data_IF_349634144386
#
_entry.id   IF_349634144386
#
_cell.length_a   1.000
_cell.length_b   1.000
_cell.length_c   1.000
_cell.angle_alpha   90.00
_cell.angle_beta   90.00
_cell.angle_gamma   90.00
#
_symmetry.space_group_name_H-M   'P 1'
#
loop_
_entity.id
_entity.type
_entity.pdbx_description
1 polymer ?
#
# COMPACT_ATOMS: atom_id res chain seq x y z
N UNK A 1 -12.42 -12.67 -5.48
CA UNK A 1 -11.27 -12.50 -6.46
C UNK A 1 -11.30 -10.67 -5.87
N UNK A 2 -10.13 -10.25 -6.36
CA UNK A 2 -9.65 -8.88 -6.17
C UNK A 2 -8.87 -8.41 -7.36
N UNK A 3 -9.51 -7.22 -7.56
CA UNK A 3 -9.70 -6.31 -8.46
C UNK A 3 -9.05 -4.82 -8.29
N UNK A 4 -7.83 -4.30 -8.48
CA UNK A 4 -7.50 -2.63 -7.87
C UNK A 4 -6.77 -2.10 -9.63
N UNK A 5 -7.27 -1.13 -9.86
CA UNK A 5 -6.85 -0.12 -10.72
C UNK A 5 -6.40 1.48 -10.44
N UNK A 6 -5.46 1.47 -10.76
CA UNK A 6 -4.68 3.21 -10.64
C UNK A 6 -4.66 3.18 -12.48
N UNK A 7 -4.94 4.42 -12.39
CA UNK A 7 -5.04 5.46 -13.53
C UNK A 7 -4.01 6.92 -13.36
N UNK A 8 -3.31 7.08 -14.31
CA UNK A 8 -2.27 7.85 -14.66
C UNK A 8 -3.10 8.70 -15.52
N UNK A 9 -3.20 10.05 -14.82
CA UNK A 9 -4.10 11.29 -16.12
C UNK A 9 -3.35 12.36 -16.10
N UNK A 10 -3.06 13.44 -17.19
CA UNK A 10 -2.48 14.26 -17.11
C UNK A 10 -2.84 15.42 -15.91
N UNK A 11 -4.00 15.55 -15.25
CA UNK A 11 -4.19 15.60 -13.79
C UNK A 11 -3.91 15.46 -12.94
N UNK A 12 -3.88 14.22 -12.64
CA UNK A 12 -3.99 13.19 -11.48
C UNK A 12 -3.86 11.94 -11.50
N UNK A 13 -3.44 11.31 -10.34
CA UNK A 13 -3.64 9.80 -10.25
C UNK A 13 -4.98 9.64 -9.70
N UNK A 14 -5.55 8.67 -10.02
CA UNK A 14 -6.72 7.76 -9.43
C UNK A 14 -6.58 6.63 -9.09
N UNK A 15 -7.13 6.17 -8.09
CA UNK A 15 -6.79 4.90 -7.40
C UNK A 15 -8.18 4.03 -7.12
N UNK A 16 -8.72 2.88 -7.06
CA UNK A 16 -9.87 2.44 -6.88
C UNK A 16 -9.96 0.96 -6.51
N UNK A 17 -10.14 0.07 -5.71
CA UNK A 17 -9.91 -1.24 -5.27
C UNK A 17 -11.27 -1.52 -5.22
N UNK A 18 -11.67 -2.87 -5.37
CA UNK A 18 -12.59 -3.32 -4.58
C UNK A 18 -12.42 -4.26 -3.14
N UNK A 19 -13.37 -4.62 -2.28
CA UNK A 19 -13.00 -5.07 -0.69
C UNK A 19 -12.68 -6.19 -0.61
N UNK A 20 -13.66 -7.06 -1.72
CA UNK A 20 -14.15 -8.84 -1.64
C UNK A 20 -12.75 -9.50 -1.60
N UNK A 21 -12.22 -10.15 -0.58
CA UNK A 21 -11.18 -10.96 -0.04
C UNK A 21 -11.48 -12.40 0.08
N UNK A 22 -10.75 -13.44 -0.43
CA UNK A 22 -10.65 -14.78 0.10
C UNK A 22 -9.61 -14.71 0.81
N UNK A 23 -10.18 -15.12 2.35
CA UNK A 23 -8.96 -14.98 3.38
C UNK A 23 -8.27 -16.06 3.99
N UNK A 24 -9.28 -17.29 3.63
CA UNK A 24 -9.23 -19.12 3.41
C UNK A 24 -10.05 -19.75 2.89
N UNK A 25 -9.80 -21.11 2.19
CA UNK A 25 -11.06 -21.62 1.90
C UNK A 25 -12.32 -21.57 2.67
N UNK A 26 -13.48 -21.61 1.87
CA UNK A 26 -14.96 -20.91 2.44
C UNK A 26 -15.09 -19.81 3.78
N UNK A 27 -14.00 -18.94 3.67
CA UNK A 27 -14.16 -17.74 4.07
C UNK A 27 -13.85 -16.73 3.36
N UNK A 28 -14.80 -15.81 2.92
CA UNK A 28 -15.03 -14.52 1.96
C UNK A 28 -15.36 -13.55 2.69
N UNK A 29 -14.57 -12.18 3.20
CA UNK A 29 -14.87 -10.98 4.21
C UNK A 29 -14.46 -9.78 2.97
N UNK A 30 -14.81 -9.31 4.31
CA UNK A 30 -14.38 -7.54 3.22
C UNK A 30 -13.13 -7.04 4.07
N UNK A 31 -12.27 -6.97 3.33
CA UNK A 31 -10.56 -6.00 4.02
C UNK A 31 -10.47 -5.02 2.99
N UNK A 32 -10.22 -3.99 3.40
CA UNK A 32 -9.32 -2.40 2.99
C UNK A 32 -8.33 -3.57 2.04
N UNK A 33 -8.41 -2.37 0.99
CA UNK A 33 -6.97 -2.89 -0.36
C UNK A 33 -6.39 -1.62 -0.44
N UNK A 34 -6.65 -0.30 -0.32
CA UNK A 34 -5.92 1.00 -0.58
C UNK A 34 -5.82 1.58 0.95
N UNK A 35 -3.98 2.02 0.98
CA UNK A 35 -3.71 2.16 1.84
C UNK A 35 -3.04 3.81 1.24
N UNK A 36 -3.18 4.70 1.98
CA UNK A 36 -3.05 6.14 1.64
C UNK A 36 -1.84 6.44 3.02
N UNK A 37 -0.70 7.10 2.47
CA UNK A 37 0.45 8.18 3.61
C UNK A 37 0.55 9.48 3.01
N UNK A 38 0.47 10.06 3.62
CA UNK A 38 0.96 11.69 3.53
C UNK A 38 1.93 12.35 3.90
N UNK A 39 3.02 12.11 3.34
CA UNK A 39 4.23 12.71 3.65
C UNK A 39 4.54 14.02 3.88
N UNK A 40 4.74 14.46 4.50
CA UNK A 40 5.38 16.00 4.51
C UNK A 40 5.41 16.44 3.00
N UNK A 41 5.00 17.42 2.44
CA UNK A 41 5.03 18.10 0.87
C UNK A 41 3.73 18.01 0.15
N UNK A 42 3.45 18.14 -0.85
CA UNK A 42 2.47 17.53 -2.10
C UNK A 42 3.64 16.30 -3.13
N UNK A 43 3.43 15.59 -1.47
CA UNK A 43 3.34 14.22 -2.21
C UNK A 43 2.74 12.89 -1.86
N UNK A 44 1.78 13.16 -2.22
CA UNK A 44 0.95 11.62 -1.40
C UNK A 44 0.77 10.83 -2.34
N UNK A 45 1.30 9.61 -1.35
CA UNK A 45 1.60 7.84 -2.20
C UNK A 45 -0.04 6.84 -1.53
N UNK A 46 -0.01 5.93 -2.38
CA UNK A 46 -1.05 4.63 -1.92
C UNK A 46 -1.12 4.01 -3.16
N UNK A 47 -0.88 2.71 -2.04
CA UNK A 47 -0.49 0.82 -2.25
C UNK A 47 -1.91 0.47 -2.20
N UNK A 48 -2.10 0.00 -3.65
CA UNK A 48 -3.10 -1.45 -3.37
C UNK A 48 -2.64 -2.67 -3.55
N UNK A 49 -3.76 -3.55 -3.01
CA UNK A 49 -3.33 -4.74 -2.60
C UNK A 49 -3.93 -5.41 -3.12
N UNK A 50 -3.49 -7.44 -3.73
CA UNK A 50 -3.96 -7.77 -4.25
C UNK A 50 -3.08 -9.43 -3.98
N UNK A 51 -3.79 -10.50 -4.34
CA UNK A 51 -3.46 -12.28 -3.94
C UNK A 51 -3.64 -12.13 -2.56
N UNK A 52 -2.93 -12.68 -1.77
CA UNK A 52 -2.26 -13.12 -0.27
C UNK A 52 -2.93 -11.97 0.48
N UNK A 53 -3.94 -12.51 1.45
CA UNK A 53 -4.02 -11.53 2.38
C UNK A 53 -3.64 -11.50 3.76
N UNK A 54 -2.70 -12.61 3.86
CA UNK A 54 -1.80 -12.46 5.22
C UNK A 54 -0.60 -11.82 4.74
N UNK A 55 0.05 -12.20 3.46
CA UNK A 55 1.21 -11.25 2.93
C UNK A 55 1.09 -9.35 2.82
N UNK A 56 -0.15 -9.30 2.47
CA UNK A 56 -0.77 -8.05 2.03
C UNK A 56 -0.69 -7.44 3.13
N UNK A 57 -1.61 -7.96 4.45
CA UNK A 57 -1.57 -7.29 5.80
C UNK A 57 0.10 -7.37 6.58
N UNK A 58 0.76 -8.09 6.62
CA UNK A 58 2.10 -8.34 7.02
C UNK A 58 2.70 -6.91 6.28
N UNK A 59 3.23 -7.01 5.30
CA UNK A 59 3.45 -5.85 4.32
C UNK A 59 3.60 -4.47 4.94
N UNK A 60 1.93 -4.34 5.21
CA UNK A 60 1.30 -3.57 5.55
C UNK A 60 1.65 -2.76 7.11
N UNK A 61 2.00 -3.59 8.02
CA UNK A 61 1.98 -3.65 8.95
C UNK A 61 3.47 -3.30 9.56
N UNK A 62 4.74 -4.04 8.51
CA UNK A 62 6.39 -3.41 9.11
C UNK A 62 6.11 -1.79 8.41
N UNK A 63 5.12 -1.54 6.99
CA UNK A 63 5.29 -0.41 6.73
C UNK A 63 4.85 0.79 7.94
N UNK A 64 4.01 0.47 8.49
CA UNK A 64 3.35 0.84 9.42
C UNK A 64 4.19 1.44 10.60
N UNK A 65 4.94 -0.03 11.03
CA UNK A 65 5.89 0.24 12.39
C UNK A 65 7.28 0.81 11.92
N UNK A 66 7.54 0.93 10.59
CA UNK A 66 9.13 1.67 10.28
C UNK A 66 8.68 2.83 9.93
N UNK A 67 7.38 3.53 9.84
CA UNK A 67 6.85 4.61 9.51
C UNK A 67 6.87 5.48 11.08
N UNK A 68 6.71 4.89 12.25
CA UNK A 68 6.29 5.47 13.10
C UNK A 68 7.81 5.70 14.14
N UNK A 69 9.14 5.19 13.64
CA UNK A 69 10.41 5.56 14.16
C UNK A 69 11.03 6.88 12.76
N UNK A 70 10.92 7.63 13.44
CA UNK A 70 12.09 8.68 13.35
C UNK A 70 13.69 7.95 12.68
N UNK A 71 13.83 9.01 11.69
CA UNK A 71 15.34 8.72 11.37
C UNK A 71 15.07 6.43 10.81
N UNK A 72 14.47 6.13 10.44
CA UNK A 72 14.42 4.87 10.07
C UNK A 72 14.55 4.99 8.63
N UNK A 73 15.67 4.34 8.07
CA UNK A 73 16.00 3.79 7.02
C UNK A 73 14.96 3.24 5.86
N UNK A 74 14.40 2.19 6.56
CA UNK A 74 12.94 1.39 6.11
C UNK A 74 11.91 2.09 6.05
N UNK A 75 11.78 3.39 6.80
CA UNK A 75 10.39 4.23 6.02
C UNK A 75 10.20 4.72 4.67
N UNK A 76 9.46 4.27 4.16
CA UNK A 76 8.85 4.84 2.89
C UNK A 76 8.70 6.41 2.81
N UNK A 77 7.92 7.05 4.15
CA UNK A 77 8.03 8.38 3.97
C UNK A 77 9.44 9.15 3.75
N UNK A 78 10.40 9.22 4.02
CA UNK A 78 11.83 10.17 3.44
C UNK A 78 11.90 9.76 2.14
N UNK A 79 11.92 8.56 1.62
CA UNK A 79 12.08 8.10 0.50
C UNK A 79 12.31 9.15 -0.35
N UNK A 80 13.29 9.61 -1.57
CA UNK A 80 13.27 10.70 -2.59
C UNK A 80 12.56 10.07 -4.09
N UNK A 81 12.65 8.27 -4.13
CA UNK A 81 12.29 8.12 -5.30
C UNK A 81 11.23 6.93 -5.41
N UNK A 82 10.08 6.72 -6.09
CA UNK A 82 9.68 6.10 -6.00
C UNK A 82 10.13 4.85 -6.62
N UNK A 83 11.05 4.24 -6.72
CA UNK A 83 11.42 3.34 -6.92
C UNK A 83 12.62 2.61 -5.48
N UNK A 84 12.91 3.61 -4.86
CA UNK A 84 13.00 3.14 -3.54
C UNK A 84 11.64 2.96 -2.43
N UNK A 85 10.80 3.43 -2.94
CA UNK A 85 9.58 3.23 -2.39
C UNK A 85 9.23 1.95 -2.72
N UNK A 86 9.18 1.66 -3.96
CA UNK A 86 8.78 -0.20 -4.67
C UNK A 86 10.17 -1.21 -3.69
N UNK A 87 11.19 -0.50 -3.63
CA UNK A 87 12.43 -1.46 -3.34
C UNK A 87 11.99 -1.95 -1.34
N UNK A 88 11.09 -0.61 -0.46
CA UNK A 88 11.30 -0.69 0.43
C UNK A 88 9.89 -1.70 1.07
N UNK A 89 8.71 -1.67 0.09
CA UNK A 89 7.95 -2.06 0.16
C UNK A 89 8.01 -3.76 -0.45
N UNK A 90 8.94 -4.20 -0.96
CA UNK A 90 9.14 -5.39 -1.83
C UNK A 90 10.20 -5.84 -0.89
N UNK A 91 11.26 -5.52 0.31
CA UNK A 91 11.62 -6.13 1.11
C UNK A 91 11.39 -6.67 2.16
#
# INVERSE_FOLDING_TARGET
MTYCVGLLLNARVVLLSETRTKARLGNISTYRKIFRFEPAGDRPLGILTAGSLSIAQTVMARLADANEEADNDRSILPAPTMLQVAELVGA
#
